data_IF_758613290441
#
_entry.id   IF_758613290441
#
_cell.length_a   1.000
_cell.length_b   1.000
_cell.length_c   1.000
_cell.angle_alpha   90.00
_cell.angle_beta   90.00
_cell.angle_gamma   90.00
#
_symmetry.space_group_name_H-M   'P 1'
#
loop_
_entity.id
_entity.type
_entity.pdbx_description
1 polymer ?
#
# COMPACT_ATOMS: atom_id res chain seq x y z
N UNK A 1 10.10 26.00 24.17
CA UNK A 1 9.69 24.70 23.47
C UNK A 1 9.66 24.70 22.10
N UNK A 2 10.29 24.19 21.25
CA UNK A 2 9.91 23.84 19.92
C UNK A 2 9.27 22.39 19.65
N UNK A 3 7.58 22.57 19.45
CA UNK A 3 7.48 21.18 19.17
C UNK A 3 7.21 20.60 17.72
N UNK A 4 8.11 19.57 17.49
CA UNK A 4 8.34 19.04 16.52
C UNK A 4 7.00 18.43 15.79
N UNK A 5 6.69 19.07 14.19
CA UNK A 5 5.42 18.63 13.78
C UNK A 5 5.88 17.20 13.45
N UNK A 6 5.23 16.28 14.02
CA UNK A 6 4.86 15.07 13.73
C UNK A 6 4.45 14.89 12.16
N UNK A 7 5.33 14.94 11.21
CA UNK A 7 4.70 14.17 9.50
C UNK A 7 4.25 12.95 10.36
N UNK A 8 2.63 12.94 9.65
CA UNK A 8 2.31 11.24 9.95
C UNK A 8 3.08 10.64 8.56
N UNK A 9 3.63 9.64 9.22
CA UNK A 9 4.14 8.84 7.72
C UNK A 9 3.07 8.39 6.98
N UNK A 10 2.79 8.58 5.69
CA UNK A 10 2.16 8.57 4.78
C UNK A 10 2.34 7.01 4.68
N UNK A 11 1.00 6.66 4.76
CA UNK A 11 1.17 4.79 4.56
C UNK A 11 1.51 4.66 3.29
N UNK A 12 2.28 3.13 2.88
CA UNK A 12 3.11 3.10 1.94
C UNK A 12 1.47 2.43 1.04
N UNK A 13 1.59 2.56 -0.38
CA UNK A 13 1.02 2.39 -1.66
C UNK A 13 1.71 0.86 -2.32
N UNK A 14 0.62 0.08 -2.43
CA UNK A 14 1.21 -1.19 -2.64
C UNK A 14 0.91 -1.76 -4.18
N UNK A 15 0.96 -1.97 -5.52
CA UNK A 15 -0.03 -2.74 -6.08
C UNK A 15 0.28 -3.83 -6.55
N UNK A 16 -1.02 -4.28 -6.34
CA UNK A 16 -0.98 -5.73 -6.76
C UNK A 16 -1.77 -6.31 -7.79
N UNK A 17 -1.38 -7.76 -8.29
CA UNK A 17 -1.76 -8.10 -9.49
C UNK A 17 -2.03 -9.72 -9.37
N UNK A 18 -2.94 -10.71 -9.72
CA UNK A 18 -2.71 -11.58 -9.56
C UNK A 18 -3.51 -12.31 -10.98
N UNK A 19 -3.51 -14.12 -10.94
CA UNK A 19 -4.03 -14.14 -12.52
C UNK A 19 -3.64 -15.77 -11.70
N UNK A 20 -4.96 -16.90 -12.11
CA UNK A 20 -4.75 -17.86 -12.12
C UNK A 20 -6.28 -18.20 -13.41
N UNK A 21 -6.79 -19.87 -13.35
CA UNK A 21 -7.72 -20.13 -14.01
C UNK A 21 -8.97 -19.36 -14.09
N UNK A 22 -9.18 -18.70 -14.92
CA UNK A 22 -10.50 -18.29 -14.34
C UNK A 22 -10.63 -17.74 -13.71
N UNK A 23 -9.73 -17.06 -12.83
CA UNK A 23 -9.64 -16.09 -11.84
C UNK A 23 -8.72 -14.82 -11.99
N UNK A 24 -8.55 -13.76 -12.10
CA UNK A 24 -7.64 -12.55 -11.50
C UNK A 24 -8.28 -11.59 -11.08
N UNK A 25 -7.35 -11.00 -10.77
CA UNK A 25 -7.53 -9.56 -10.50
C UNK A 25 -6.23 -8.48 -10.09
N UNK A 26 -6.58 -7.14 -9.57
CA UNK A 26 -5.86 -6.49 -9.33
C UNK A 26 -5.99 -4.88 -9.15
N UNK A 27 -5.52 -4.32 -8.28
CA UNK A 27 -5.60 -3.29 -7.31
C UNK A 27 -4.61 -2.32 -6.57
N UNK A 28 -4.51 -1.84 -5.36
CA UNK A 28 -3.63 -1.17 -4.55
C UNK A 28 -4.43 -1.09 -3.31
N UNK A 29 -3.40 -1.68 -2.43
CA UNK A 29 -3.39 -1.77 -1.08
C UNK A 29 -2.65 -0.22 -0.34
N UNK A 30 -3.21 0.68 0.55
CA UNK A 30 -2.43 1.17 1.68
C UNK A 30 -2.07 0.05 2.49
N UNK A 31 -0.52 0.44 3.38
CA UNK A 31 0.01 -0.53 4.70
C UNK A 31 0.76 0.45 5.07
N UNK A 32 1.12 0.16 6.84
CA UNK A 32 1.71 0.38 7.24
C UNK A 32 2.84 -0.34 7.71
N UNK A 33 4.33 -0.24 7.49
CA UNK A 33 5.67 -0.87 7.96
C UNK A 33 5.25 -1.23 9.49
N UNK A 34 5.16 -2.48 9.82
CA UNK A 34 5.12 -3.35 11.05
C UNK A 34 6.86 -3.21 11.73
N UNK A 35 7.08 -2.23 12.12
CA UNK A 35 8.82 -1.60 13.13
C UNK A 35 9.31 -1.55 12.06
N UNK A 36 10.82 -2.58 12.23
CA UNK A 36 11.67 -2.60 10.98
C UNK A 36 11.99 -3.93 10.38
N UNK A 37 10.54 -4.06 9.92
CA UNK A 37 10.98 -5.39 9.01
C UNK A 37 10.47 -5.54 7.47
N UNK A 38 10.41 -6.75 7.07
CA UNK A 38 9.78 -6.76 5.78
C UNK A 38 8.44 -7.18 5.73
N UNK A 39 7.27 -6.72 6.86
CA UNK A 39 6.02 -7.28 7.37
C UNK A 39 5.26 -5.64 7.03
N UNK A 40 4.11 -5.71 6.44
CA UNK A 40 3.43 -4.56 6.44
C UNK A 40 1.75 -5.03 6.64
N UNK A 41 1.60 -4.21 7.45
CA UNK A 41 -0.07 -4.13 7.67
C UNK A 41 -0.92 -3.58 7.12
N UNK A 42 -1.64 -4.44 6.05
CA UNK A 42 -2.75 -3.73 5.03
C UNK A 42 -3.39 -2.86 6.08
N UNK A 43 -3.66 -1.28 5.46
CA UNK A 43 -4.84 -0.88 6.59
C UNK A 43 -6.04 -0.50 5.32
N UNK A 44 -5.79 -0.60 4.47
CA UNK A 44 -6.80 -0.14 3.34
C UNK A 44 -6.43 -1.03 2.07
N UNK A 45 -7.56 -1.09 1.01
CA UNK A 45 -7.80 -1.74 -0.30
C UNK A 45 -8.76 -0.32 -0.76
N UNK A 46 -8.52 0.13 -1.63
CA UNK A 46 -8.85 1.54 -2.25
C UNK A 46 -9.26 1.62 -3.66
N UNK A 47 -8.95 0.43 -4.50
CA UNK A 47 -9.46 0.15 -5.93
C UNK A 47 -9.62 -0.89 -6.44
N UNK A 48 -9.77 -1.35 -7.41
CA UNK A 48 -9.19 -2.46 -8.05
C UNK A 48 -10.05 -3.65 -8.07
N UNK A 49 -10.27 -4.83 -8.38
CA UNK A 49 -11.54 -5.58 -9.14
C UNK A 49 -10.83 -6.95 -9.41
N UNK A 50 -11.69 -7.65 -9.35
CA UNK A 50 -11.38 -9.24 -9.18
C UNK A 50 -12.42 -10.10 -10.69
N UNK A 51 -11.64 -10.75 -11.61
CA UNK A 51 -12.80 -10.94 -12.69
C UNK A 51 -12.47 -12.45 -12.44
N UNK A 52 -13.75 -13.39 -12.81
CA UNK A 52 -14.20 -15.05 -12.30
C UNK A 52 -14.90 -15.27 -13.50
N UNK A 53 -14.84 -16.52 -13.62
CA UNK A 53 -16.19 -17.28 -14.26
C UNK A 53 -17.23 -16.45 -14.28
N UNK A 54 -17.83 -15.61 -12.93
CA UNK A 54 -18.89 -15.22 -12.80
C UNK A 54 -19.24 -13.77 -13.36
N UNK A 55 -18.35 -13.36 -14.17
CA UNK A 55 -17.85 -11.79 -14.53
C UNK A 55 -16.87 -10.85 -13.39
N UNK A 56 -16.70 -9.19 -13.85
CA UNK A 56 -16.04 -8.49 -12.83
C UNK A 56 -16.76 -8.11 -12.04
N UNK A 57 -16.28 -8.04 -10.89
CA UNK A 57 -16.43 -7.23 -9.49
C UNK A 57 -15.40 -5.76 -8.99
N UNK A 58 -15.79 -5.35 -8.19
CA UNK A 58 -14.70 -4.28 -8.40
C UNK A 58 -14.79 -4.55 -6.53
N UNK A 59 -13.59 -4.12 -6.12
CA UNK A 59 -12.87 -4.54 -4.37
C UNK A 59 -13.20 -3.08 -3.83
N UNK A 60 -14.29 -3.59 -3.10
CA UNK A 60 -15.46 -2.18 -2.40
C UNK A 60 -14.59 -2.08 -0.86
N UNK A 61 -14.23 -2.84 -0.25
CA UNK A 61 -13.28 -2.66 1.12
C UNK A 61 -12.48 -3.78 1.57
N UNK A 62 -11.68 -3.48 2.55
CA UNK A 62 -10.31 -4.08 3.28
C UNK A 62 -11.63 -4.54 4.21
N UNK A 63 -11.23 -6.80 4.74
CA UNK A 63 -12.25 -6.97 5.47
C UNK A 63 -11.18 -6.94 7.16
N UNK A 64 -11.63 -6.89 7.93
CA UNK A 64 -11.20 -6.84 9.52
C UNK A 64 -10.53 -7.94 9.61
N UNK A 65 -9.40 -8.08 10.08
CA UNK A 65 -8.75 -9.34 10.66
C UNK A 65 -9.30 -10.80 11.43
N UNK A 66 -8.88 -11.96 10.95
CA UNK A 66 -9.86 -12.62 11.52
C UNK A 66 -11.43 -12.61 11.03
N UNK A 67 -12.00 -12.18 10.15
CA UNK A 67 -13.31 -12.27 9.23
C UNK A 67 -13.36 -13.31 8.48
N UNK A 68 -12.32 -13.73 7.62
CA UNK A 68 -12.29 -14.30 6.50
C UNK A 68 -11.48 -15.41 6.45
N UNK A 69 -11.37 -17.03 6.59
CA UNK A 69 -10.07 -17.58 6.61
C UNK A 69 -8.85 -17.54 7.34
N UNK A 70 -9.13 -16.65 8.46
CA UNK A 70 -8.15 -16.14 9.19
C UNK A 70 -7.48 -15.27 9.06
N UNK A 71 -7.78 -14.49 8.20
CA UNK A 71 -6.81 -13.17 7.79
C UNK A 71 -6.35 -12.60 8.43
N UNK A 72 -4.98 -12.09 8.31
CA UNK A 72 -4.34 -11.23 9.22
C UNK A 72 -3.91 -10.11 8.66
N UNK A 73 -4.36 -9.77 7.30
CA UNK A 73 -3.84 -8.97 6.54
C UNK A 73 -2.35 -7.97 6.39
N UNK A 74 -1.69 -9.17 6.63
CA UNK A 74 -0.19 -8.92 6.65
C UNK A 74 0.79 -9.00 5.32
N UNK A 75 0.98 -8.01 4.79
CA UNK A 75 1.67 -8.13 3.61
C UNK A 75 3.17 -8.32 3.37
N UNK A 76 3.92 -8.93 3.08
CA UNK A 76 5.66 -9.40 3.16
C UNK A 76 5.89 -8.35 1.55
N UNK A 77 6.91 -8.01 2.10
CA UNK A 77 7.84 -7.15 0.85
C UNK A 77 9.34 -6.37 1.18
N UNK A 78 10.27 -6.86 0.66
CA UNK A 78 10.19 -7.48 -0.55
C UNK A 78 9.73 -9.07 -0.37
N UNK A 79 8.66 -9.86 -1.40
CA UNK A 79 8.16 -10.33 -1.03
C UNK A 79 9.45 -12.09 -1.01
N UNK A 80 8.98 -13.14 0.07
CA UNK A 80 9.94 -14.02 0.52
C UNK A 80 10.04 -14.83 -0.32
N UNK A 81 11.40 -15.59 -1.18
CA UNK A 81 11.69 -16.55 -1.75
C UNK A 81 10.81 -17.83 -1.62
N UNK A 82 9.78 -18.38 -2.22
CA UNK A 82 9.47 -19.34 -2.29
C UNK A 82 9.74 -20.49 -3.31
N UNK A 83 9.12 -21.84 -3.30
CA UNK A 83 9.94 -22.89 -4.48
C UNK A 83 8.92 -21.86 -5.85
N UNK A 84 8.28 -21.74 -6.07
CA UNK A 84 8.06 -20.99 -7.65
C UNK A 84 8.05 -19.47 -8.01
N UNK A 85 8.28 -18.57 -6.71
CA UNK A 85 8.40 -16.89 -6.68
C UNK A 85 8.40 -16.36 -5.52
N UNK A 86 8.85 -14.81 -5.82
CA UNK A 86 8.72 -14.32 -4.30
C UNK A 86 6.87 -14.50 -3.46
N UNK A 87 6.95 -14.82 -2.45
CA UNK A 87 5.51 -14.94 -1.64
C UNK A 87 5.71 -13.72 -1.05
N UNK A 88 3.91 -12.73 -1.33
CA UNK A 88 4.50 -11.71 -0.96
C UNK A 88 2.92 -11.54 0.71
N UNK A 89 2.43 -12.90 0.80
CA UNK A 89 1.32 -12.93 1.81
C UNK A 89 2.07 -14.03 2.95
N UNK A 90 1.39 -14.49 3.84
CA UNK A 90 1.38 -15.36 5.00
C UNK A 90 0.25 -16.47 4.42
N UNK A 91 0.34 -17.12 5.13
CA UNK A 91 -1.32 -18.42 5.31
C UNK A 91 -2.03 -17.38 5.79
N UNK A 92 -2.76 -16.66 6.65
CA UNK A 92 -3.64 -15.84 7.26
C UNK A 92 -3.91 -14.90 6.17
N UNK A 93 -2.93 -14.06 4.84
CA UNK A 93 -2.78 -13.14 3.81
C UNK A 93 -3.98 -12.24 4.27
N UNK A 94 -4.51 -11.08 2.77
CA UNK A 94 -5.43 -10.34 2.49
C UNK A 94 -5.98 -10.67 2.13
N UNK A 95 -7.39 -10.39 2.83
CA UNK A 95 -9.07 -10.96 2.77
C UNK A 95 -9.26 -9.16 1.98
N UNK A 96 -10.51 -9.05 1.47
CA UNK A 96 -11.20 -8.13 1.02
C UNK A 96 -13.01 -8.25 -0.08
N UNK A 97 -13.64 -7.23 0.12
CA UNK A 97 -14.49 -7.23 0.02
C UNK A 97 -15.18 -6.98 -1.49
N UNK A 98 -15.53 -7.61 -2.31
CA UNK A 98 -15.96 -7.44 -3.43
C UNK A 98 -17.08 -6.72 -3.72
N UNK A 99 -18.00 -6.09 -4.55
CA UNK A 99 -19.19 -5.87 -4.83
C UNK A 99 -20.23 -7.03 -5.20
N UNK A 100 -21.29 -6.85 -4.69
CA UNK A 100 -22.26 -8.33 -4.54
C UNK A 100 -21.75 -9.19 -3.33
N UNK A 101 -21.15 -8.89 -2.21
CA UNK A 101 -20.96 -9.02 -1.05
C UNK A 101 -19.91 -10.27 -0.94
N UNK A 102 -19.29 -10.99 -2.22
CA UNK A 102 -18.27 -11.39 -2.20
C UNK A 102 -17.07 -11.67 -1.16
N UNK A 103 -16.42 -11.98 -0.81
CA UNK A 103 -15.35 -12.43 -0.24
C UNK A 103 -14.14 -12.84 -0.79
N UNK A 104 -12.89 -12.00 -0.98
CA UNK A 104 -11.39 -13.10 -1.55
C UNK A 104 -10.52 -12.85 -0.46
N UNK A 105 -9.78 -13.69 -0.22
CA UNK A 105 -8.63 -13.69 0.04
C UNK A 105 -7.72 -14.11 -0.41
N UNK A 106 -6.45 -13.54 -0.80
CA UNK A 106 -4.90 -13.69 -1.26
C UNK A 106 -3.99 -14.44 -0.18
N UNK A 107 -3.29 -15.88 0.02
CA UNK A 107 -2.90 -15.88 0.30
C UNK A 107 -1.94 -17.19 0.47
N UNK A 108 -0.52 -17.25 1.29
CA UNK A 108 0.63 -18.17 0.40
C UNK A 108 0.81 -19.40 1.46
N UNK A 109 1.02 -20.69 0.74
CA UNK A 109 0.89 -21.68 2.09
C UNK A 109 2.26 -22.32 1.69
N UNK A 110 2.49 -23.46 2.28
CA UNK A 110 4.14 -23.85 2.09
C UNK A 110 4.57 -23.82 0.74
N UNK A 111 3.77 -24.36 -0.04
CA UNK A 111 4.28 -24.90 -1.42
C UNK A 111 3.38 -23.79 -2.94
N UNK A 112 2.22 -23.16 -2.81
CA UNK A 112 1.46 -22.48 -3.76
C UNK A 112 0.73 -20.57 -3.26
N UNK A 113 0.93 -19.94 -4.03
CA UNK A 113 0.30 -18.74 -4.13
C UNK A 113 -0.99 -19.52 -4.30
N UNK A 114 -1.94 -18.66 -3.56
CA UNK A 114 -3.88 -19.53 -3.25
C UNK A 114 -4.42 -17.96 -3.13
N UNK A 115 -5.72 -18.36 -3.85
CA UNK A 115 -6.85 -17.55 -3.62
C UNK A 115 -8.18 -18.25 -2.97
N UNK A 116 -9.41 -17.53 -2.41
CA UNK A 116 -10.06 -18.71 -1.65
C UNK A 116 -11.23 -17.15 -1.85
N UNK A 117 -12.20 -17.24 -2.82
CA UNK A 117 -13.80 -16.66 -2.54
C UNK A 117 -14.46 -17.13 -2.27
N UNK A 118 -15.16 -16.79 -1.57
CA UNK A 118 -17.00 -16.89 -1.33
C UNK A 118 -17.38 -16.12 -1.01
N UNK A 119 -18.95 -16.38 -0.25
CA UNK A 119 -19.28 -16.17 1.01
C UNK A 119 -19.24 -17.65 1.43
N UNK A 120 -18.00 -17.10 2.54
CA UNK A 120 -17.95 -18.17 3.55
C UNK A 120 -17.21 -19.54 3.23
N UNK A 121 -16.28 -19.21 1.95
CA UNK A 121 -15.42 -20.38 1.75
C UNK A 121 -15.74 -20.97 0.18
N UNK A 122 -16.28 -20.49 -0.95
CA UNK A 122 -17.16 -21.08 -2.16
C UNK A 122 -15.92 -20.54 -3.08
N UNK A 123 -15.68 -21.67 -3.54
CA UNK A 123 -14.69 -21.15 -4.60
C UNK A 123 -13.28 -21.24 -4.21
N UNK A 124 -12.34 -22.26 -4.23
CA UNK A 124 -10.93 -22.53 -3.86
C UNK A 124 -10.14 -22.42 -5.39
N UNK A 125 -8.76 -21.42 -5.76
CA UNK A 125 -7.80 -21.89 -6.68
C UNK A 125 -7.06 -22.54 -5.85
N UNK A 126 -6.13 -23.51 -5.61
CA UNK A 126 -5.23 -23.89 -4.92
C UNK A 126 -3.58 -23.10 -5.66
N UNK A 127 -3.78 -22.74 -6.46
CA UNK A 127 -2.83 -22.69 -7.33
C UNK A 127 -3.08 -21.45 -8.60
N UNK A 128 -2.77 -20.24 -7.98
CA UNK A 128 -2.42 -18.91 -8.69
C UNK A 128 -1.56 -19.23 -9.78
N UNK A 129 -1.79 -18.77 -10.81
CA UNK A 129 -0.29 -18.23 -12.47
C UNK A 129 0.88 -17.71 -11.72
N UNK A 130 0.08 -16.59 -10.73
CA UNK A 130 1.20 -15.80 -10.69
C UNK A 130 0.37 -14.55 -9.86
N UNK A 131 1.32 -14.15 -8.63
CA UNK A 131 0.63 -13.26 -7.52
C UNK A 131 2.15 -12.28 -7.88
N UNK A 132 1.86 -10.90 -8.21
CA UNK A 132 2.81 -9.97 -8.04
C UNK A 132 2.60 -8.90 -7.34
N UNK A 133 3.27 -7.77 -6.41
CA UNK A 133 3.40 -6.79 -5.74
C UNK A 133 4.86 -5.71 -5.92
N UNK A 134 4.45 -4.34 -6.46
CA UNK A 134 5.23 -3.94 -6.42
C UNK A 134 4.63 -2.56 -5.24
N UNK A 135 6.05 -2.11 -4.37
CA UNK A 135 5.92 -0.80 -3.90
C UNK A 135 5.97 0.25 -4.47
N UNK A 136 4.84 0.90 -4.46
CA UNK A 136 4.89 2.37 -4.81
C UNK A 136 6.25 3.32 -4.96
N UNK A 137 6.70 3.99 -5.66
CA UNK A 137 7.61 4.99 -5.11
C UNK A 137 6.97 6.49 -4.18
N UNK A 138 7.10 6.37 -3.16
CA UNK A 138 6.43 7.83 -2.36
C UNK A 138 7.12 9.26 -3.54
N UNK A 139 6.34 9.77 -3.76
CA UNK A 139 6.14 11.05 -4.60
C UNK A 139 6.86 11.92 -3.85
N UNK A 140 7.77 12.54 -4.25
CA UNK A 140 9.10 13.83 -3.64
C UNK A 140 7.94 14.54 -2.69
N UNK A 141 7.61 14.71 -1.75
CA UNK A 141 6.72 15.66 -1.11
C UNK A 141 7.58 17.08 -1.42
N UNK A 142 7.36 17.90 -1.58
CA UNK A 142 7.93 19.05 -1.66
C UNK A 142 8.21 19.33 -0.42
N UNK A 143 9.14 19.69 0.33
CA UNK A 143 9.65 20.45 1.79
C UNK A 143 8.97 21.51 1.67
N UNK A 144 7.79 22.03 2.83
CA UNK A 144 7.54 23.43 2.96
C UNK A 144 8.70 23.81 2.62
N UNK A 145 8.62 24.97 1.86
CA UNK A 145 9.63 26.23 1.45
C UNK A 145 9.61 27.60 2.94
N UNK A 146 10.31 26.65 4.14
CA UNK A 146 10.14 27.31 5.07
C UNK A 146 11.49 27.93 5.77
N UNK A 147 11.35 29.15 4.78
CA UNK A 147 12.31 30.27 5.38
C UNK A 147 13.75 30.03 4.63
N UNK A 148 13.55 30.05 3.19
CA UNK A 148 14.55 31.48 2.37
C UNK A 148 14.59 32.94 3.05
N UNK A 149 14.53 33.30 4.00
CA UNK A 149 14.40 34.63 4.70
C UNK A 149 15.98 34.52 5.44
N UNK A 150 16.68 34.54 4.89
CA UNK A 150 18.47 34.45 4.96
C UNK A 150 18.52 35.58 3.49
N UNK A 151 18.39 37.25 4.19
CA UNK A 151 19.02 38.20 3.23
C UNK A 151 17.97 38.64 2.52
N UNK A 152 17.77 39.94 4.06
CA UNK A 152 18.05 41.19 3.38
C UNK A 152 17.10 41.86 3.98
N UNK A 153 16.70 41.69 5.00
CA UNK A 153 15.54 42.86 6.06
C UNK A 153 16.41 43.71 7.25
N UNK A 154 17.72 43.66 6.91
CA UNK A 154 17.90 45.04 7.75
C UNK A 154 19.10 45.51 7.17
N UNK A 155 20.23 44.60 6.58
CA UNK A 155 21.37 44.91 5.83
C UNK A 155 20.71 46.07 4.56
N UNK A 156 19.80 45.43 4.08
CA UNK A 156 19.26 46.10 2.75
C UNK A 156 18.86 47.68 2.46
N UNK A 157 18.31 47.95 4.59
CA UNK A 157 18.56 49.13 4.45
C UNK A 157 19.91 49.88 4.20
N UNK A 158 20.61 49.72 5.75
CA UNK A 158 21.94 50.29 5.29
C UNK A 158 22.79 50.86 3.98
N UNK A 159 22.18 50.12 2.71
CA UNK A 159 22.57 49.76 1.30
C UNK A 159 22.30 51.55 1.13
N UNK A 160 20.93 52.22 1.19
CA UNK A 160 20.26 52.95 0.40
C UNK A 160 20.37 54.43 1.09
N UNK A 161 20.98 54.93 2.64
CA UNK A 161 21.22 55.74 2.93
C UNK A 161 22.88 56.29 2.47
N UNK A 162 23.36 55.26 2.03
CA UNK A 162 24.90 55.82 1.29
C UNK A 162 24.96 56.48 0.20
N UNK A 163 23.41 56.74 -0.35
CA UNK A 163 23.28 57.51 -1.52
C UNK A 163 23.01 59.13 -1.78
N UNK A 164 22.35 59.35 -0.73
CA UNK A 164 22.13 60.87 -0.63
C UNK A 164 23.10 61.91 0.21
N UNK A 165 24.44 61.54 0.96
CA UNK A 165 25.18 62.46 1.43
C UNK A 165 26.74 62.69 1.18
N UNK A 166 27.02 62.62 0.13
CA UNK A 166 28.33 62.71 -0.98
C UNK A 166 28.29 63.38 -2.09
N UNK A 167 27.84 64.77 -2.02
CA UNK A 167 28.29 65.77 -2.78
C UNK A 167 27.33 67.19 -2.75
#
# INVERSE_FOLDING_TARGET
MASFASTSALADTFTFDFSGAFFSGSGHFAADQIGTSDQYNVTSVYDGFVTSALGTSNIVGLLGVNTFQGNDNILIYPGTWGINGPKYFNHGGVSFLLDGGYQVNLNDTLLFENAVAGNGQGFNITELTFVDVDKQAASPVPEPSSLTLLGTGVLGLAGVIRRKFVA
#
